data_IF_137308257197
#
_entry.id   IF_137308257197
#
_cell.length_a   1.000
_cell.length_b   1.000
_cell.length_c   1.000
_cell.angle_alpha   90.00
_cell.angle_beta   90.00
_cell.angle_gamma   90.00
#
_symmetry.space_group_name_H-M   'P 1'
#
loop_
_entity.id
_entity.type
_entity.pdbx_description
1 polymer ?
#
# COMPACT_ATOMS: atom_id res chain seq x y z
N UNK A 1 4.82 -47.86 7.05
CA UNK A 1 4.10 -46.92 5.78
C UNK A 1 3.62 -45.84 6.82
N UNK A 2 1.86 -46.27 6.89
CA UNK A 2 1.40 -45.13 7.98
C UNK A 2 2.16 -44.27 9.02
N UNK A 3 3.16 -44.81 9.74
CA UNK A 3 4.18 -44.65 10.82
C UNK A 3 5.18 -43.71 10.50
N UNK A 4 5.38 -44.15 9.33
CA UNK A 4 6.66 -43.28 8.56
C UNK A 4 6.33 -41.84 7.92
N UNK A 5 4.86 -41.72 7.11
CA UNK A 5 3.98 -40.70 7.05
C UNK A 5 3.82 -39.62 7.75
N UNK A 6 3.65 -40.33 9.11
CA UNK A 6 3.27 -39.42 10.20
C UNK A 6 5.06 -38.57 10.87
N UNK A 7 6.01 -39.34 10.81
CA UNK A 7 7.24 -38.65 11.47
C UNK A 7 7.14 -37.57 10.16
N UNK A 8 7.33 -37.70 8.65
CA UNK A 8 7.21 -36.96 7.41
C UNK A 8 6.98 -35.92 7.67
N UNK A 9 5.37 -35.81 8.20
CA UNK A 9 4.61 -34.99 8.24
C UNK A 9 4.94 -33.90 9.69
N UNK A 10 4.83 -34.90 10.35
CA UNK A 10 5.93 -33.84 11.86
C UNK A 10 6.64 -33.33 11.45
N UNK A 11 7.83 -33.71 11.12
CA UNK A 11 9.24 -33.18 10.61
C UNK A 11 9.09 -31.54 9.53
N UNK A 12 8.50 -31.78 8.56
CA UNK A 12 7.72 -30.64 7.96
C UNK A 12 7.01 -29.72 8.78
N UNK A 13 6.17 -30.21 9.49
CA UNK A 13 5.36 -29.21 10.31
C UNK A 13 6.09 -28.66 11.37
N UNK A 14 7.30 -29.20 11.87
CA UNK A 14 8.58 -28.65 12.72
C UNK A 14 9.49 -28.09 11.94
N UNK A 15 9.73 -27.78 10.49
CA UNK A 15 10.10 -26.94 10.18
C UNK A 15 10.01 -25.46 10.10
N UNK A 16 11.15 -24.58 10.10
CA UNK A 16 11.13 -23.36 10.35
C UNK A 16 10.55 -22.65 8.91
N UNK A 17 10.77 -22.99 7.86
CA UNK A 17 9.83 -23.03 6.68
C UNK A 17 8.42 -22.44 7.21
N UNK A 18 7.82 -24.21 7.78
CA UNK A 18 6.78 -24.07 8.22
C UNK A 18 5.91 -23.67 9.39
N UNK A 19 6.69 -23.18 10.10
CA UNK A 19 6.42 -22.33 11.39
C UNK A 19 6.28 -20.97 10.48
N UNK A 20 7.08 -20.29 9.94
CA UNK A 20 7.27 -19.04 9.61
C UNK A 20 5.87 -18.25 8.92
N UNK A 21 5.07 -19.55 8.10
CA UNK A 21 3.98 -19.25 7.11
C UNK A 21 2.85 -19.32 8.28
N UNK A 22 2.40 -20.68 8.80
CA UNK A 22 1.21 -20.81 9.24
C UNK A 22 1.53 -20.54 11.04
N UNK A 23 0.34 -20.28 11.29
CA UNK A 23 -0.12 -19.65 12.67
C UNK A 23 -0.08 -20.75 13.71
N UNK A 24 0.39 -20.76 14.56
CA UNK A 24 0.32 -21.59 15.89
C UNK A 24 -1.57 -21.44 16.26
N UNK A 25 -1.81 -22.96 16.08
CA UNK A 25 -3.18 -23.49 16.95
C UNK A 25 -4.06 -22.90 15.24
N UNK A 26 -3.45 -23.03 14.01
CA UNK A 26 -4.11 -23.33 12.60
C UNK A 26 -4.41 -24.92 12.59
N UNK A 27 -5.39 -25.37 11.59
CA UNK A 27 -5.50 -26.91 10.98
C UNK A 27 -4.32 -26.86 11.15
N UNK A 28 -3.22 -26.61 10.27
CA UNK A 28 -2.29 -26.84 10.03
C UNK A 28 -0.67 -26.96 11.05
N UNK A 29 -1.18 -26.33 12.10
CA UNK A 29 0.02 -26.51 12.68
C UNK A 29 -0.66 -26.13 14.81
N UNK A 30 -0.19 -27.49 15.18
CA UNK A 30 -0.04 -27.52 16.66
C UNK A 30 -0.12 -25.92 17.28
N UNK A 31 -1.52 -25.85 18.68
CA UNK A 31 -1.59 -24.95 19.37
C UNK A 31 -0.17 -24.53 20.52
N UNK A 32 0.05 -23.74 21.21
CA UNK A 32 1.13 -22.78 22.00
C UNK A 32 0.30 -22.44 23.09
N UNK A 33 0.95 -22.52 24.26
CA UNK A 33 0.66 -21.29 25.44
C UNK A 33 0.08 -20.50 25.35
N UNK A 34 -0.70 -20.13 25.46
CA UNK A 34 -1.39 -18.36 25.42
C UNK A 34 -0.50 -17.33 26.20
N UNK A 35 0.60 -16.73 26.59
CA UNK A 35 1.66 -16.31 27.37
C UNK A 35 1.33 -14.94 26.44
N UNK A 36 1.67 -13.59 27.16
CA UNK A 36 2.01 -12.67 26.65
C UNK A 36 3.18 -12.65 25.29
N UNK A 37 4.47 -13.37 26.48
CA UNK A 37 5.85 -13.66 25.64
C UNK A 37 5.52 -14.46 24.38
N UNK A 38 4.93 -15.49 24.40
CA UNK A 38 4.48 -16.36 23.20
C UNK A 38 3.95 -16.04 21.60
N UNK A 39 2.94 -14.92 22.54
CA UNK A 39 2.08 -13.96 21.42
C UNK A 39 2.92 -13.24 20.71
N UNK A 40 3.86 -12.08 21.28
CA UNK A 40 4.81 -11.90 20.84
C UNK A 40 5.94 -12.88 20.04
N UNK A 41 6.31 -13.52 20.40
CA UNK A 41 6.92 -14.55 19.28
C UNK A 41 6.92 -15.11 18.08
N UNK A 42 5.29 -15.02 18.69
CA UNK A 42 4.41 -15.84 17.01
C UNK A 42 4.81 -14.98 16.28
N UNK A 43 4.03 -13.58 16.74
CA UNK A 43 4.36 -12.51 15.56
C UNK A 43 5.59 -11.97 14.96
N UNK A 44 6.91 -12.64 15.83
CA UNK A 44 8.02 -11.94 15.17
C UNK A 44 8.97 -13.07 14.36
N UNK A 45 8.41 -13.94 14.90
CA UNK A 45 8.88 -15.45 13.99
C UNK A 45 8.02 -15.58 12.96
N UNK A 46 6.91 -14.83 12.44
CA UNK A 46 6.45 -15.71 11.44
C UNK A 46 6.40 -14.17 10.44
N UNK A 47 6.68 -14.71 8.90
CA UNK A 47 6.79 -13.96 7.46
C UNK A 47 5.58 -13.20 7.35
N UNK A 48 4.53 -13.59 7.90
CA UNK A 48 3.03 -12.87 7.48
C UNK A 48 2.68 -11.98 8.61
N UNK A 49 2.60 -12.67 9.70
CA UNK A 49 2.35 -11.86 11.31
C UNK A 49 2.73 -10.42 11.79
N UNK A 50 4.42 -10.45 10.77
CA UNK A 50 5.50 -9.61 11.25
C UNK A 50 4.51 -7.86 10.71
N UNK A 51 3.66 -7.87 10.25
CA UNK A 51 3.38 -6.62 9.36
C UNK A 51 1.99 -6.57 10.20
N UNK A 52 1.51 -6.98 11.02
CA UNK A 52 0.74 -6.74 12.22
C UNK A 52 1.38 -6.48 13.58
N UNK A 53 0.85 -5.07 14.00
CA UNK A 53 1.11 -4.83 15.38
C UNK A 53 1.17 -5.94 16.31
N UNK A 54 2.01 -6.37 17.30
CA UNK A 54 1.74 -7.18 18.41
C UNK A 54 0.72 -6.12 19.75
N UNK A 55 0.64 -5.36 19.68
CA UNK A 55 -0.29 -4.40 20.45
C UNK A 55 -0.70 -2.90 19.50
N UNK A 56 -1.64 -2.86 20.03
CA UNK A 56 -2.19 -1.88 19.52
C UNK A 56 -3.18 -0.96 20.55
N UNK A 57 -2.81 0.43 21.15
CA UNK A 57 -3.39 1.22 22.01
C UNK A 57 -4.73 1.39 21.63
N UNK A 58 -6.14 1.05 22.05
CA UNK A 58 -7.24 1.33 22.15
C UNK A 58 -7.90 2.76 21.44
N UNK A 59 -6.70 4.01 21.84
CA UNK A 59 -7.54 4.92 21.18
C UNK A 59 -6.71 5.25 20.05
N UNK A 60 -5.80 4.54 20.13
CA UNK A 60 -5.45 4.48 18.09
C UNK A 60 -5.95 4.32 17.25
N UNK A 61 -7.12 3.69 17.69
CA UNK A 61 -7.68 2.42 16.71
C UNK A 61 -9.18 3.82 16.30
N UNK A 62 -9.28 5.04 17.31
CA UNK A 62 -10.71 5.36 16.99
C UNK A 62 -10.10 6.11 15.22
N UNK A 63 -11.02 6.08 15.04
CA UNK A 63 -11.47 6.48 13.35
C UNK A 63 -11.28 8.21 13.46
N UNK A 64 -11.60 8.81 14.59
CA UNK A 64 -11.44 10.39 14.69
C UNK A 64 -10.45 10.64 15.14
N UNK A 65 -9.56 9.20 15.20
CA UNK A 65 -8.20 10.47 15.82
C UNK A 65 -6.84 10.05 14.60
N UNK A 66 -6.79 9.31 13.98
CA UNK A 66 -6.01 8.65 12.43
C UNK A 66 -7.06 9.65 11.32
N UNK A 67 -8.23 9.41 11.33
CA UNK A 67 -9.04 9.91 10.18
C UNK A 67 -8.73 8.68 9.26
N UNK A 68 -8.23 7.46 9.55
CA UNK A 68 -7.01 6.49 8.53
C UNK A 68 -6.73 6.95 7.18
N UNK A 69 -6.07 8.21 7.38
CA UNK A 69 -5.08 9.29 6.14
C UNK A 69 -4.42 7.86 5.94
N UNK A 70 -3.27 7.59 6.60
CA UNK A 70 -2.70 6.40 6.13
C UNK A 70 -2.65 5.49 5.07
N UNK A 71 -3.68 5.01 6.16
CA UNK A 71 -4.72 4.01 4.86
C UNK A 71 -5.28 4.11 4.07
N UNK A 72 -5.39 5.26 3.76
CA UNK A 72 -6.53 5.85 2.90
C UNK A 72 -5.70 5.99 2.02
N UNK A 73 -4.38 6.72 1.93
CA UNK A 73 -3.06 6.98 1.13
C UNK A 73 -2.62 5.88 0.27
N UNK A 74 -2.37 4.64 1.09
CA UNK A 74 -2.35 3.30 0.56
C UNK A 74 -3.67 3.02 -0.35
N UNK A 75 -4.66 3.04 0.38
CA UNK A 75 -5.86 2.46 -0.91
C UNK A 75 -5.93 3.33 -2.13
N UNK A 76 -5.31 4.89 -1.52
CA UNK A 76 -5.43 5.50 -3.22
C UNK A 76 -4.19 5.39 -4.05
N UNK A 77 -2.98 4.65 -3.63
CA UNK A 77 -1.78 4.43 -4.43
C UNK A 77 -2.32 3.19 -5.17
N UNK A 78 -2.89 2.10 -4.49
CA UNK A 78 -3.02 0.89 -5.02
C UNK A 78 -3.96 1.41 -6.47
N UNK A 79 -4.96 2.17 -6.17
CA UNK A 79 -6.31 2.21 -7.12
C UNK A 79 -5.44 3.07 -8.40
N UNK A 80 -4.55 4.02 -7.89
CA UNK A 80 -3.85 4.19 -9.02
C UNK A 80 -2.76 3.51 -9.98
N UNK A 81 -2.34 2.74 -9.03
CA UNK A 81 -1.22 1.92 -9.89
C UNK A 81 -2.00 1.06 -10.86
N UNK A 82 -3.26 0.30 -10.50
CA UNK A 82 -4.60 -0.34 -11.50
C UNK A 82 -4.52 0.11 -12.54
N UNK A 83 -5.42 1.66 -12.22
CA UNK A 83 -5.54 2.84 -13.58
C UNK A 83 -4.40 3.08 -14.05
N UNK A 84 -3.54 2.96 -13.26
CA UNK A 84 -2.54 3.58 -14.72
C UNK A 84 -1.56 2.25 -15.14
N UNK A 85 -1.82 1.12 -14.92
CA UNK A 85 -1.07 0.52 -15.49
C UNK A 85 -2.37 -0.16 -16.56
N UNK A 86 -3.62 0.13 -16.39
CA UNK A 86 -4.57 -0.07 -17.51
C UNK A 86 -4.36 1.55 -18.88
N UNK A 87 -4.32 2.49 -18.21
CA UNK A 87 -4.08 3.50 -19.07
C UNK A 87 -2.68 3.27 -20.17
N UNK A 88 -1.67 2.87 -19.26
CA UNK A 88 -0.64 2.75 -20.41
C UNK A 88 -0.66 1.84 -21.52
N UNK A 89 -1.83 0.90 -21.41
CA UNK A 89 -2.10 -0.21 -22.55
C UNK A 89 -2.52 0.91 -23.64
N UNK A 90 -3.24 1.72 -23.85
CA UNK A 90 -3.51 2.76 -24.63
C UNK A 90 -2.63 4.02 -24.74
N UNK A 91 -1.52 4.41 -24.27
CA UNK A 91 -0.77 5.40 -24.79
C UNK A 91 0.60 5.17 -24.99
N UNK A 92 0.73 5.98 -25.80
CA UNK A 92 2.12 6.42 -26.37
C UNK A 92 2.44 7.47 -25.72
N UNK A 93 4.50 7.72 -25.57
CA UNK A 93 4.75 8.86 -24.95
C UNK A 93 5.84 8.98 -25.90
N UNK A 94 4.71 10.07 -27.02
CA UNK A 94 5.55 10.49 -27.93
C UNK A 94 4.70 12.41 -28.51
N UNK A 95 5.46 13.05 -28.24
CA UNK A 95 4.57 14.43 -28.74
C UNK A 95 4.00 14.70 -30.14
N UNK A 96 4.04 13.83 -31.06
CA UNK A 96 3.23 13.60 -31.95
C UNK A 96 1.99 12.69 -31.67
N UNK A 97 2.18 11.86 -31.12
CA UNK A 97 1.28 10.45 -30.68
C UNK A 97 -0.09 10.88 -29.60
N UNK A 98 0.64 11.61 -28.29
CA UNK A 98 0.03 11.65 -26.68
C UNK A 98 -0.93 11.97 -26.94
N UNK A 99 -1.73 13.41 -28.11
CA UNK A 99 -2.52 14.10 -27.74
C UNK A 99 -4.13 13.23 -28.30
N UNK A 100 -3.15 12.37 -29.44
CA UNK A 100 -4.23 11.54 -30.59
C UNK A 100 -4.96 10.07 -29.48
N UNK A 101 -3.28 9.92 -28.78
CA UNK A 101 -4.05 8.63 -27.69
C UNK A 101 -5.19 9.09 -26.93
N UNK A 102 -4.91 10.16 -25.68
CA UNK A 102 -5.71 10.75 -25.22
C UNK A 102 -7.25 10.77 -25.75
N UNK A 103 -7.51 11.44 -26.46
CA UNK A 103 -8.74 11.44 -27.50
C UNK A 103 -9.72 10.29 -27.73
N UNK A 104 -8.46 9.33 -28.45
CA UNK A 104 -9.01 7.92 -28.71
C UNK A 104 -9.52 7.25 -27.30
N UNK A 105 -8.67 7.20 -26.26
CA UNK A 105 -8.91 6.59 -24.88
C UNK A 105 -10.26 7.29 -24.65
N UNK A 106 -11.07 8.79 -25.10
CA UNK A 106 -12.13 9.12 -23.68
C UNK A 106 -13.02 8.65 -25.25
N UNK A 107 -12.77 8.31 -25.98
CA UNK A 107 -13.98 8.69 -27.43
C UNK A 107 -14.04 6.52 -27.76
N UNK A 108 -13.34 5.89 -27.90
CA UNK A 108 -13.95 4.66 -28.63
C UNK A 108 -13.11 3.51 -27.80
N UNK A 109 -12.54 3.54 -26.51
CA UNK A 109 -11.66 2.84 -25.74
C UNK A 109 -13.22 2.64 -24.67
N UNK A 110 -13.68 1.23 -24.36
CA UNK A 110 -14.42 1.18 -23.21
C UNK A 110 -14.11 0.88 -21.56
N UNK A 111 -15.12 2.22 -21.19
CA UNK A 111 -14.47 2.82 -19.96
C UNK A 111 -13.60 3.34 -19.68
N UNK A 112 -12.61 3.90 -20.89
CA UNK A 112 -11.70 4.72 -21.46
C UNK A 112 -11.55 6.19 -20.22
N UNK A 113 -12.53 6.60 -20.73
CA UNK A 113 -13.03 8.48 -19.94
C UNK A 113 -13.23 8.32 -18.57
N UNK A 114 -14.07 6.74 -18.07
CA UNK A 114 -14.39 6.30 -17.14
C UNK A 114 -12.89 6.37 -15.99
N UNK A 115 -12.12 5.57 -16.43
CA UNK A 115 -10.63 4.80 -15.84
C UNK A 115 -9.72 6.21 -15.95
N UNK A 116 -9.69 7.22 -16.92
CA UNK A 116 -8.92 8.18 -16.91
C UNK A 116 -9.43 9.16 -15.90
N UNK A 117 -10.99 9.68 -15.70
CA UNK A 117 -10.84 10.47 -14.18
C UNK A 117 -10.64 9.81 -13.50
N UNK A 118 -11.28 8.90 -12.91
CA UNK A 118 -10.65 7.93 -12.06
C UNK A 118 -9.28 7.89 -11.45
N UNK A 119 -8.22 7.93 -12.13
CA UNK A 119 -7.28 7.92 -12.27
C UNK A 119 -6.47 9.42 -12.01
N UNK A 120 -7.05 10.15 -12.36
CA UNK A 120 -6.91 12.27 -12.13
C UNK A 120 -7.55 12.10 -10.83
N UNK A 121 -8.80 11.83 -10.86
CA UNK A 121 -9.46 12.09 -9.14
C UNK A 121 -8.69 11.46 -8.17
N UNK A 122 -8.46 10.33 -8.61
CA UNK A 122 -7.49 9.89 -7.61
C UNK A 122 -5.83 10.52 -7.15
N UNK A 123 -5.56 10.96 -7.94
CA UNK A 123 -4.36 11.48 -7.81
C UNK A 123 -4.15 12.93 -7.00
N UNK A 124 -5.42 13.87 -7.50
CA UNK A 124 -5.76 14.70 -6.36
C UNK A 124 -5.83 14.25 -5.29
N UNK A 125 -6.80 13.28 -4.62
CA UNK A 125 -6.96 12.57 -3.53
C UNK A 125 -5.79 12.17 -2.83
N UNK A 126 -4.96 11.52 -3.38
CA UNK A 126 -3.77 11.02 -2.67
C UNK A 126 -2.80 12.27 -2.41
N UNK A 127 -2.62 13.50 -3.51
CA UNK A 127 -1.67 14.15 -2.67
C UNK A 127 -2.72 14.65 -1.46
N UNK A 128 -3.97 15.41 -1.42
CA UNK A 128 -4.22 16.19 -0.67
C UNK A 128 -4.36 14.62 0.83
N UNK A 129 -4.68 13.74 0.74
CA UNK A 129 -4.95 12.89 1.81
C UNK A 129 -3.28 12.37 2.39
N UNK A 130 -1.85 12.47 1.43
CA UNK A 130 -0.79 12.45 2.13
C UNK A 130 -0.25 13.58 2.40
N UNK A 131 -1.11 15.02 2.05
CA UNK A 131 -0.89 15.92 2.67
C UNK A 131 -1.18 16.11 4.64
N UNK A 132 -2.26 16.04 4.56
CA UNK A 132 -3.41 16.03 5.39
C UNK A 132 -2.74 15.03 6.08
N UNK A 133 -2.37 13.82 6.00
CA UNK A 133 -1.50 12.34 6.65
C UNK A 133 -0.06 13.35 7.64
N UNK A 134 0.55 14.03 6.89
CA UNK A 134 2.14 14.37 6.95
C UNK A 134 1.76 15.30 7.94
N UNK A 135 0.81 16.63 7.76
CA UNK A 135 0.52 17.79 8.66
C UNK A 135 -0.13 17.23 9.98
N UNK A 136 -0.70 16.05 10.05
CA UNK A 136 -1.52 15.35 11.17
C UNK A 136 -0.40 14.71 12.03
N UNK A 137 0.86 14.06 11.21
CA UNK A 137 1.83 13.51 12.26
C UNK A 137 2.19 14.76 12.66
N UNK A 138 2.50 15.34 12.01
CA UNK A 138 3.94 17.00 12.11
C UNK A 138 2.86 17.60 13.98
N UNK A 139 1.16 17.21 13.51
CA UNK A 139 0.79 18.45 15.11
C UNK A 139 0.62 17.40 16.12
N UNK A 140 0.93 16.21 15.80
CA UNK A 140 0.94 15.43 16.89
C UNK A 140 1.86 15.15 17.63
N UNK A 141 3.08 15.32 17.07
CA UNK A 141 4.43 15.32 17.69
C UNK A 141 4.96 13.80 16.95
N UNK A 142 3.84 12.65 16.28
CA UNK A 142 4.39 11.55 16.07
C UNK A 142 5.46 11.26 15.43
N UNK A 143 6.38 12.27 14.88
CA UNK A 143 7.72 11.92 13.97
C UNK A 143 8.85 12.21 15.39
N UNK A 144 8.26 12.40 16.29
CA UNK A 144 9.62 12.40 17.60
C UNK A 144 9.83 10.89 17.68
N UNK A 145 11.37 10.71 18.71
CA UNK A 145 11.46 9.50 19.14
C UNK A 145 10.35 7.95 19.57
N UNK A 146 10.60 7.30 19.51
CA UNK A 146 11.38 6.54 18.55
C UNK A 146 10.87 6.46 17.39
N UNK A 147 10.49 7.33 16.17
CA UNK A 147 9.61 7.21 14.95
C UNK A 147 10.35 8.13 13.94
N UNK A 148 11.68 8.34 14.39
CA UNK A 148 12.26 9.30 13.41
C UNK A 148 12.12 9.00 11.86
N UNK A 149 13.09 7.77 11.92
CA UNK A 149 13.31 6.92 10.61
C UNK A 149 11.65 7.24 9.77
N UNK A 150 10.87 6.78 10.56
CA UNK A 150 9.54 6.50 9.39
C UNK A 150 8.96 8.34 8.97
N UNK A 151 9.34 9.33 10.10
CA UNK A 151 9.58 10.37 9.20
C UNK A 151 9.88 11.07 8.05
N UNK A 152 11.60 10.68 8.27
CA UNK A 152 11.76 10.41 6.91
C UNK A 152 11.53 9.88 5.97
N UNK A 153 11.81 8.13 6.18
CA UNK A 153 10.69 7.93 5.02
C UNK A 153 9.34 8.37 4.38
N UNK A 154 8.40 8.73 5.26
CA UNK A 154 7.47 10.16 5.06
C UNK A 154 7.16 11.15 4.02
N UNK A 155 8.85 11.99 4.68
CA UNK A 155 8.90 13.07 4.06
C UNK A 155 9.49 12.30 2.32
N UNK A 156 10.25 11.34 2.26
CA UNK A 156 10.87 10.91 0.92
C UNK A 156 9.18 10.98 0.25
N UNK A 157 8.56 9.85 0.64
CA UNK A 157 7.33 9.41 0.27
C UNK A 157 6.43 10.45 -0.12
N UNK A 158 6.34 11.86 0.51
CA UNK A 158 5.49 12.94 0.00
C UNK A 158 6.05 13.69 -1.49
N UNK A 159 7.45 13.78 -1.41
CA UNK A 159 8.08 14.16 -2.26
C UNK A 159 7.81 13.02 -3.89
N UNK A 160 8.38 12.16 -3.44
CA UNK A 160 7.67 11.32 -4.23
C UNK A 160 6.30 11.31 -5.51
N UNK A 161 5.37 11.42 -4.20
CA UNK A 161 3.73 11.86 -4.59
C UNK A 161 3.99 13.00 -5.36
N UNK A 162 4.47 13.74 -4.78
CA UNK A 162 4.37 15.76 -5.50
C UNK A 162 5.39 15.16 -7.23
N UNK A 163 6.45 14.37 -7.24
CA UNK A 163 6.97 14.79 -8.82
C UNK A 163 6.16 13.97 -9.44
N UNK A 164 5.55 12.69 -8.75
CA UNK A 164 4.65 11.30 -9.71
C UNK A 164 3.50 12.48 -10.31
N UNK A 165 2.52 12.80 -9.17
CA UNK A 165 1.57 13.85 -10.16
C UNK A 165 1.79 14.71 -11.00
N UNK A 166 3.30 15.54 -10.73
CA UNK A 166 3.28 16.38 -11.60
C UNK A 166 3.97 15.83 -12.73
N UNK A 167 4.66 14.73 -12.58
CA UNK A 167 5.04 14.56 -14.35
C UNK A 167 4.33 13.48 -14.75
N UNK A 168 2.90 13.13 -13.87
CA UNK A 168 1.86 12.25 -14.52
C UNK A 168 0.89 13.64 -15.34
N UNK A 169 0.66 14.78 -15.07
CA UNK A 169 -0.02 15.98 -15.64
C UNK A 169 0.31 16.27 -16.81
N UNK A 170 2.03 16.47 -16.81
CA UNK A 170 2.58 16.58 -18.36
C UNK A 170 2.26 15.31 -19.88
N UNK A 171 1.33 14.27 -19.18
CA UNK A 171 1.52 13.04 -20.01
C UNK A 171 0.39 13.60 -21.03
N UNK A 172 -0.37 14.30 -20.69
CA UNK A 172 -2.30 14.22 -21.57
C UNK A 172 -0.99 15.55 -22.85
N UNK A 173 -0.20 16.02 -23.12
CA UNK A 173 0.67 17.34 -23.74
C UNK A 173 -0.34 18.14 -24.24
N UNK A 174 -1.89 18.39 -23.69
CA UNK A 174 -2.61 19.87 -23.68
C UNK A 174 -1.96 21.20 -23.60
N UNK A 175 -2.74 21.80 -23.80
CA UNK A 175 -2.01 23.24 -23.90
C UNK A 175 -1.96 23.67 -22.02
N UNK A 176 -2.75 22.96 -21.30
CA UNK A 176 -2.03 23.16 -19.64
C UNK A 176 -1.17 22.55 -19.45
N UNK A 177 -1.04 21.32 -19.79
CA UNK A 177 0.39 20.45 -19.95
C UNK A 177 1.86 21.18 -19.97
N UNK A 178 1.44 21.81 -21.10
CA UNK A 178 3.03 22.36 -22.21
C UNK A 178 3.20 23.80 -21.73
N UNK A 179 2.33 24.39 -20.78
CA UNK A 179 2.66 26.01 -20.46
C UNK A 179 2.61 25.52 -18.20
N UNK A 180 3.10 24.15 -17.51
CA UNK A 180 2.87 23.85 -16.53
C UNK A 180 4.36 24.10 -15.87
#
# INVERSE_FOLDING_TARGET
MQEQLGQLTDQVQGSQAWSSIFRPGSIFRKGYNDSPRNRSYVIMNSVLYHLHPVKVKRHAVKVSYTLCLGGLSFFLFILLTVTGIFLMFFYRPTAAQAWDDIQTLQTAVGFGLLVRNMHRWTAHLMVLTVFLHMARVFYHGAYKPPREFNWVIGVMLLQFTLLLSFTGYLLPWDQLALWA
#
